data_IF_067149451750
#
_entry.id   IF_067149451750
#
_cell.length_a   1.000
_cell.length_b   1.000
_cell.length_c   1.000
_cell.angle_alpha   90.00
_cell.angle_beta   90.00
_cell.angle_gamma   90.00
#
_symmetry.space_group_name_H-M   'P 1'
#
loop_
_entity.id
_entity.type
_entity.pdbx_description
1 polymer ?
#
# COMPACT_ATOMS: atom_id res chain seq x y z
N UNK A 1 23.10 3.05 16.07
CA UNK A 1 22.86 2.82 15.39
C UNK A 1 22.89 2.66 14.41
N UNK A 2 23.34 2.37 13.83
CA UNK A 2 22.93 2.23 12.64
C UNK A 2 21.99 1.74 11.80
N UNK A 3 21.86 1.31 12.40
CA UNK A 3 20.68 0.64 11.58
C UNK A 3 19.90 1.95 10.46
N UNK A 4 19.68 3.02 10.96
CA UNK A 4 19.37 4.10 10.06
C UNK A 4 20.10 4.24 8.93
N UNK A 5 21.27 4.13 9.50
CA UNK A 5 22.81 4.45 8.47
C UNK A 5 22.29 3.53 7.05
N UNK A 6 22.10 2.48 7.77
CA UNK A 6 21.88 1.33 6.92
C UNK A 6 20.81 1.20 5.34
N UNK A 7 19.92 2.37 6.21
CA UNK A 7 18.73 2.16 5.17
C UNK A 7 19.23 3.33 4.24
N UNK A 8 20.11 4.81 5.01
CA UNK A 8 20.21 5.59 4.21
C UNK A 8 21.03 5.55 3.45
N UNK A 9 21.93 4.57 3.25
CA UNK A 9 22.97 4.21 2.37
C UNK A 9 22.34 3.05 1.26
N UNK A 10 21.42 3.08 1.01
CA UNK A 10 20.58 1.35 0.82
C UNK A 10 21.56 2.24 -0.93
N UNK A 11 21.65 0.68 -1.30
CA UNK A 11 22.07 0.95 -3.03
C UNK A 11 21.59 1.04 -4.13
N UNK A 12 21.97 1.70 -5.10
CA UNK A 12 21.08 2.13 -6.30
C UNK A 12 19.75 1.37 -6.87
N UNK A 13 20.07 -0.39 -6.97
CA UNK A 13 19.61 -1.39 -7.04
C UNK A 13 18.13 -1.23 -6.35
N UNK A 14 18.84 -1.11 -4.93
CA UNK A 14 17.79 -1.13 -4.05
C UNK A 14 16.40 0.14 -3.99
N UNK A 15 17.20 0.98 -4.66
CA UNK A 15 16.42 2.44 -4.28
C UNK A 15 15.32 2.37 -5.97
N UNK A 16 15.58 1.54 -6.67
CA UNK A 16 15.18 1.01 -8.49
C UNK A 16 14.19 0.52 -7.95
N UNK A 17 14.74 -1.19 -7.42
CA UNK A 17 13.26 -1.70 -6.57
C UNK A 17 12.33 -0.96 -5.56
N UNK A 18 12.66 -0.48 -4.62
CA UNK A 18 11.54 0.77 -4.18
C UNK A 18 10.77 1.12 -4.92
N UNK A 19 11.23 2.25 -6.09
CA UNK A 19 10.56 2.80 -6.65
C UNK A 19 9.84 2.26 -7.66
N UNK A 20 10.22 0.93 -8.23
CA UNK A 20 9.23 -0.25 -8.64
C UNK A 20 8.32 -0.95 -8.06
N UNK A 21 8.27 -1.25 -6.76
CA UNK A 21 7.47 -1.05 -6.00
C UNK A 21 6.41 -0.30 -5.54
N UNK A 22 6.98 0.99 -5.15
CA UNK A 22 5.99 1.72 -5.07
C UNK A 22 5.07 2.10 -6.70
N UNK A 23 5.61 2.13 -7.61
CA UNK A 23 4.73 2.73 -9.18
C UNK A 23 3.31 1.17 -9.07
N UNK A 24 4.34 -0.06 -8.61
CA UNK A 24 3.04 -1.13 -8.83
C UNK A 24 2.03 -0.82 -7.71
N UNK A 25 2.31 -0.32 -6.56
CA UNK A 25 1.55 -0.29 -5.21
C UNK A 25 0.72 0.89 -5.72
N UNK A 26 1.18 1.84 -6.45
CA UNK A 26 0.33 2.79 -6.96
C UNK A 26 -0.37 2.02 -8.21
N UNK A 27 -0.29 1.39 -9.33
CA UNK A 27 -0.67 1.36 -10.00
C UNK A 27 -2.18 0.00 -9.17
N UNK A 28 -2.03 -0.70 -8.33
CA UNK A 28 -2.86 -1.67 -8.03
C UNK A 28 -4.10 -0.85 -7.05
N UNK A 29 -3.49 0.35 -6.42
CA UNK A 29 -4.60 1.36 -6.03
C UNK A 29 -5.29 2.04 -6.70
N UNK A 30 -5.27 1.91 -7.97
CA UNK A 30 -6.51 1.95 -9.41
C UNK A 30 -7.73 1.21 -8.96
N UNK A 31 -7.23 -0.19 -8.53
CA UNK A 31 -8.06 -1.16 -8.72
C UNK A 31 -9.30 -1.49 -7.95
N UNK A 32 -8.90 -0.20 -6.41
CA UNK A 32 -9.96 0.06 -5.25
C UNK A 32 -10.76 1.20 -5.57
N UNK A 33 -11.38 1.60 -4.66
CA UNK A 33 -12.39 2.44 -4.71
C UNK A 33 -11.72 3.51 -3.64
N UNK A 34 -11.98 4.86 -3.91
CA UNK A 34 -11.28 6.30 -3.48
C UNK A 34 -11.20 5.89 -1.83
N UNK A 35 -12.22 5.59 -1.54
CA UNK A 35 -11.80 5.18 0.41
C UNK A 35 -10.63 3.95 0.75
N UNK A 36 -11.48 3.14 -0.29
CA UNK A 36 -10.47 1.77 0.10
C UNK A 36 -8.82 2.26 -0.07
N UNK A 37 -8.84 2.73 -1.09
CA UNK A 37 -7.11 3.45 -1.51
C UNK A 37 -6.35 4.50 -0.20
N UNK A 38 -7.85 5.54 -0.15
CA UNK A 38 -7.14 6.37 1.30
C UNK A 38 -6.62 5.64 2.73
N UNK A 39 -7.65 4.54 2.94
CA UNK A 39 -7.20 4.09 4.03
C UNK A 39 -6.23 2.77 3.92
N UNK A 40 -6.13 2.59 2.87
CA UNK A 40 -4.83 1.60 2.47
C UNK A 40 -3.48 2.76 2.89
N UNK A 41 -3.69 4.00 2.17
CA UNK A 41 -2.45 4.91 2.03
C UNK A 41 -2.02 4.94 3.44
N UNK A 42 -2.90 5.62 4.24
CA UNK A 42 -2.90 6.36 5.33
C UNK A 42 -2.35 4.95 7.10
N UNK A 43 -3.05 3.58 6.31
CA UNK A 43 -2.81 2.43 7.15
C UNK A 43 -1.29 1.99 7.37
N UNK A 44 -0.71 2.16 5.91
CA UNK A 44 0.51 1.31 5.60
C UNK A 44 1.74 2.27 5.34
N UNK A 45 1.19 3.67 5.19
CA UNK A 45 1.95 5.08 4.88
C UNK A 45 2.96 4.95 4.00
N UNK A 46 2.02 4.97 3.07
CA UNK A 46 2.06 4.71 1.08
C UNK A 46 2.51 6.53 0.95
N UNK A 47 3.17 6.91 0.33
CA UNK A 47 3.23 8.01 -0.03
C UNK A 47 4.24 8.96 0.87
N UNK A 48 4.93 8.54 1.97
CA UNK A 48 6.18 8.46 2.92
C UNK A 48 5.33 9.35 3.98
N UNK A 49 4.33 8.73 4.53
CA UNK A 49 3.65 9.75 5.58
C UNK A 49 3.86 8.43 6.64
N UNK A 50 3.73 8.52 7.93
CA UNK A 50 3.64 7.35 9.09
C UNK A 50 2.59 6.78 9.07
N UNK A 51 2.52 5.25 8.97
CA UNK A 51 1.27 4.74 9.32
C UNK A 51 0.22 5.18 10.62
N UNK A 52 -0.82 4.95 9.84
CA UNK A 52 -1.78 5.67 10.96
C UNK A 52 -2.56 4.50 11.57
N UNK A 53 -3.15 4.47 12.76
CA UNK A 53 -3.75 3.51 13.59
C UNK A 53 -5.11 3.56 12.74
N UNK A 54 -6.15 2.46 13.60
CA UNK A 54 -7.52 2.43 13.16
C UNK A 54 -8.28 3.13 13.64
N UNK A 55 -7.33 3.88 14.64
CA UNK A 55 -8.76 4.63 15.65
C UNK A 55 -8.51 6.13 14.98
N UNK A 56 -7.01 6.39 14.15
CA UNK A 56 -6.88 7.84 14.10
C UNK A 56 -7.47 7.49 12.68
N UNK A 57 -7.67 6.76 11.74
CA UNK A 57 -8.62 6.71 10.30
C UNK A 57 -10.01 6.74 10.80
N UNK A 58 -10.18 6.42 11.78
CA UNK A 58 -11.78 5.97 11.80
C UNK A 58 -12.21 7.39 12.50
N UNK A 59 -11.37 8.20 13.14
CA UNK A 59 -12.09 9.43 13.90
C UNK A 59 -11.72 10.64 12.38
N UNK A 60 -10.86 10.42 11.74
CA UNK A 60 -10.91 11.07 10.67
C UNK A 60 -11.60 10.85 9.52
N UNK A 61 -12.51 9.78 9.05
CA UNK A 61 -13.19 9.33 8.19
C UNK A 61 -14.55 9.81 8.91
N UNK A 62 -14.65 9.30 10.54
CA UNK A 62 -15.76 9.37 10.75
C UNK A 62 -16.54 8.07 10.63
N UNK A 63 -16.16 6.76 10.95
CA UNK A 63 -16.66 5.89 10.96
C UNK A 63 -16.22 4.86 12.25
N UNK A 64 -16.51 3.61 12.66
CA UNK A 64 -15.75 3.25 13.66
C UNK A 64 -14.55 2.50 13.39
N UNK A 65 -14.02 2.17 14.60
CA UNK A 65 -12.75 1.73 14.06
C UNK A 65 -12.96 -0.20 13.40
N UNK A 66 -13.58 -1.10 13.27
CA UNK A 66 -14.19 -1.84 13.36
C UNK A 66 -14.58 -1.50 11.38
N UNK A 67 -15.15 -0.93 11.31
CA UNK A 67 -15.46 -0.49 9.85
C UNK A 67 -14.00 -0.38 8.77
N UNK A 68 -13.06 0.35 9.50
CA UNK A 68 -11.69 0.95 9.07
C UNK A 68 -10.90 -0.49 8.48
N UNK A 69 -11.09 -1.63 9.44
CA UNK A 69 -10.88 -2.88 9.38
C UNK A 69 -10.98 -3.30 8.62
N UNK A 70 -12.41 -3.44 8.46
CA UNK A 70 -13.24 -4.19 7.58
C UNK A 70 -12.87 -3.34 6.04
N UNK A 71 -12.87 -2.24 5.80
CA UNK A 71 -12.61 -1.79 4.54
C UNK A 71 -11.45 -2.21 4.05
N UNK A 72 -10.26 -2.33 4.77
CA UNK A 72 -8.62 -2.52 5.07
C UNK A 72 -8.83 -3.76 4.55
N UNK A 73 -9.40 -4.43 5.03
CA UNK A 73 -9.02 -6.25 4.50
C UNK A 73 -9.93 -6.52 3.50
N UNK A 74 -10.72 -5.45 2.54
CA UNK A 74 -11.18 -6.01 1.34
C UNK A 74 -10.43 -4.90 0.68
N UNK A 75 -9.99 -4.08 1.05
CA UNK A 75 -8.89 -3.39 0.12
C UNK A 75 -7.88 -4.35 -0.52
N UNK A 76 -7.45 -5.22 0.47
CA UNK A 76 -6.42 -6.01 0.47
C UNK A 76 -6.60 -7.36 -0.50
N UNK A 77 -7.65 -7.27 -0.20
CA UNK A 77 -8.18 -8.88 -0.83
C UNK A 77 -8.26 -8.04 -2.64
N UNK A 78 -8.83 -6.90 -3.10
CA UNK A 78 -9.14 -6.57 -4.13
C UNK A 78 -7.15 -6.85 -4.68
N UNK A 79 -6.85 -5.57 -3.99
CA UNK A 79 -5.45 -5.46 -4.41
C UNK A 79 -4.46 -6.99 -4.71
N UNK A 80 -4.87 -8.04 -3.80
CA UNK A 80 -4.69 -9.13 -4.28
C UNK A 80 -4.89 -9.95 -5.57
N UNK A 81 -5.96 -9.76 -5.74
CA UNK A 81 -6.70 -9.90 -6.77
C UNK A 81 -6.25 -9.37 -8.42
N UNK A 82 -5.98 -8.20 -7.90
CA UNK A 82 -6.17 -7.40 -9.19
C UNK A 82 -4.13 -7.07 -9.72
N UNK A 83 -3.50 -8.01 -8.21
CA UNK A 83 -1.88 -8.21 -8.20
C UNK A 83 -1.88 -9.43 -9.10
N UNK A 84 -2.37 -10.75 -8.45
CA UNK A 84 -2.84 -11.88 -9.60
C UNK A 84 -2.93 -12.10 -11.03
N UNK A 85 -3.92 -11.17 -11.61
CA UNK A 85 -4.18 -10.83 -12.62
C UNK A 85 -3.16 -10.17 -13.57
N UNK A 86 -2.50 -9.32 -12.94
CA UNK A 86 -1.44 -8.86 -13.14
C UNK A 86 -0.22 -9.44 -13.58
N UNK A 87 0.09 -10.29 -12.85
CA UNK A 87 1.28 -11.36 -12.71
C UNK A 87 1.14 -12.58 -13.51
N UNK A 88 -0.20 -12.95 -13.79
CA UNK A 88 -0.49 -13.31 -14.74
C UNK A 88 -0.52 -13.49 -16.25
N UNK A 89 -0.75 -12.10 -16.22
CA UNK A 89 -0.66 -11.62 -17.73
C UNK A 89 0.41 -11.00 -18.36
N UNK A 90 1.45 -10.76 -17.13
CA UNK A 90 2.74 -10.66 -17.52
C UNK A 90 3.47 -12.07 -17.96
N UNK A 91 2.84 -12.60 -17.13
CA UNK A 91 3.19 -14.64 -17.64
C UNK A 91 3.18 -14.80 -18.87
N UNK A 92 1.79 -14.49 -19.09
CA UNK A 92 1.61 -14.89 -20.72
C UNK A 92 2.29 -13.63 -21.60
N UNK A 93 2.72 -13.35 -21.16
CA UNK A 93 3.21 -12.24 -22.64
C UNK A 93 4.86 -11.86 -22.39
N UNK A 94 5.54 -12.79 -21.55
CA UNK A 94 6.53 -13.18 -21.51
C UNK A 94 6.36 -14.47 -22.37
#
# INVERSE_FOLDING_TARGET
MELIEDQASASPFEQLADTRMRDCVRSLLRSVTPTEADVLRRRFGLGGAEPDTYDAIAQDAGMSRERVRQIEKRALAALRTAAEAENAQSFLDA
#
